data_IF_310152443600
#
_entry.id   IF_310152443600
#
_cell.length_a   1.000
_cell.length_b   1.000
_cell.length_c   1.000
_cell.angle_alpha   90.00
_cell.angle_beta   90.00
_cell.angle_gamma   90.00
#
_symmetry.space_group_name_H-M   'P 1'
#
loop_
_entity.id
_entity.type
_entity.pdbx_description
1 polymer ?
#
# COMPACT_ATOMS: atom_id res chain seq x y z
N UNK A 1 -29.32 -25.75 12.61
CA UNK A 1 -28.25 -25.20 13.80
C UNK A 1 -26.85 -24.97 12.67
N UNK A 2 -26.77 -25.94 11.90
CA UNK A 2 -25.21 -25.71 11.35
C UNK A 2 -25.08 -24.36 10.57
N UNK A 3 -26.48 -23.93 9.93
CA UNK A 3 -26.31 -22.43 9.52
C UNK A 3 -25.51 -21.60 10.36
N UNK A 4 -26.14 -21.00 11.11
CA UNK A 4 -25.78 -20.11 12.55
C UNK A 4 -24.23 -20.31 12.99
N UNK A 5 -24.15 -21.21 12.59
CA UNK A 5 -22.48 -21.63 12.77
C UNK A 5 -21.49 -21.24 11.52
N UNK A 6 -22.17 -21.69 10.69
CA UNK A 6 -21.71 -20.65 9.45
C UNK A 6 -21.21 -19.66 9.49
N UNK A 7 -22.50 -18.85 9.84
CA UNK A 7 -22.31 -17.15 9.35
C UNK A 7 -21.16 -17.19 10.63
N UNK A 8 -21.54 -17.01 11.80
CA UNK A 8 -20.37 -16.76 12.81
C UNK A 8 -19.10 -17.27 12.22
N UNK A 9 -18.54 -18.02 11.96
CA UNK A 9 -17.56 -18.97 11.57
C UNK A 9 -16.77 -17.81 10.08
N UNK A 10 -17.56 -17.54 9.42
CA UNK A 10 -17.10 -16.64 8.30
C UNK A 10 -17.58 -15.39 8.58
N UNK A 11 -17.91 -14.96 9.86
CA UNK A 11 -17.41 -13.34 10.67
C UNK A 11 -16.02 -13.07 10.94
N UNK A 12 -16.18 -14.74 11.84
CA UNK A 12 -14.55 -14.37 12.53
C UNK A 12 -13.50 -14.78 11.92
N UNK A 13 -13.77 -15.53 10.50
CA UNK A 13 -12.50 -15.58 9.82
C UNK A 13 -12.34 -14.09 9.41
N UNK A 14 -13.26 -13.55 8.93
CA UNK A 14 -13.52 -12.25 8.16
C UNK A 14 -12.78 -10.91 9.32
N UNK A 15 -12.79 -11.07 10.68
CA UNK A 15 -12.44 -10.67 11.57
C UNK A 15 -11.18 -10.78 11.67
N UNK A 16 -11.21 -12.22 12.18
CA UNK A 16 -9.37 -12.05 11.85
C UNK A 16 -8.28 -11.04 10.83
N UNK A 17 -8.98 -11.88 9.45
CA UNK A 17 -7.87 -11.15 8.49
C UNK A 17 -8.15 -9.74 8.39
N UNK A 18 -9.26 -8.91 9.07
CA UNK A 18 -9.07 -7.48 9.32
C UNK A 18 -7.90 -7.26 10.21
N UNK A 19 -7.71 -7.91 11.74
CA UNK A 19 -7.25 -7.59 12.57
C UNK A 19 -5.83 -7.69 11.94
N UNK A 20 -5.37 -8.95 11.17
CA UNK A 20 -3.95 -9.22 10.64
C UNK A 20 -3.59 -7.93 9.74
N UNK A 21 -4.53 -7.18 8.87
CA UNK A 21 -4.24 -6.16 8.16
C UNK A 21 -3.83 -5.10 8.61
N UNK A 22 -4.95 -4.73 10.01
CA UNK A 22 -4.70 -4.01 10.82
C UNK A 22 -3.33 -3.90 11.47
N UNK A 23 -2.70 -5.07 11.91
CA UNK A 23 -1.19 -5.23 12.76
C UNK A 23 -0.29 -5.14 11.72
N UNK A 24 -0.29 -5.69 10.18
CA UNK A 24 0.63 -5.67 9.45
C UNK A 24 0.71 -3.91 8.88
N UNK A 25 -0.49 -3.00 9.01
CA UNK A 25 0.22 -1.59 9.13
C UNK A 25 0.46 -1.07 10.47
N UNK A 26 0.28 -1.50 11.27
CA UNK A 26 0.88 -1.17 12.70
C UNK A 26 2.67 -1.45 13.15
N UNK A 27 2.21 -2.59 12.54
CA UNK A 27 3.89 -2.58 12.07
C UNK A 27 4.85 -2.09 11.50
N UNK A 28 4.20 -1.70 10.32
CA UNK A 28 5.05 -0.80 9.50
C UNK A 28 4.60 1.00 9.53
N UNK A 29 4.32 1.45 10.37
CA UNK A 29 4.35 2.62 10.90
C UNK A 29 5.48 3.73 10.51
N UNK A 30 6.46 3.28 10.83
CA UNK A 30 7.78 3.77 10.83
C UNK A 30 8.78 3.13 9.78
N UNK A 31 7.80 2.77 8.60
CA UNK A 31 8.39 2.19 7.14
C UNK A 31 8.23 3.37 6.40
N UNK A 32 9.20 3.93 6.03
CA UNK A 32 9.69 5.11 5.06
C UNK A 32 8.87 4.62 3.74
N UNK A 33 7.97 5.29 2.61
CA UNK A 33 7.08 4.88 1.49
C UNK A 33 6.15 4.21 1.91
N UNK A 34 5.82 3.86 2.99
CA UNK A 34 4.78 2.32 3.31
C UNK A 34 3.40 2.97 2.95
N UNK A 35 2.51 2.41 2.00
CA UNK A 35 1.19 2.58 1.93
C UNK A 35 0.33 1.51 2.54
N UNK A 36 -0.60 1.88 3.15
CA UNK A 36 -1.41 1.47 4.19
C UNK A 36 -2.36 0.57 3.41
N UNK A 37 -3.00 -0.72 3.63
CA UNK A 37 -3.83 -1.59 2.81
C UNK A 37 -5.03 -1.83 4.18
N UNK A 38 -6.48 -1.51 3.31
CA UNK A 38 -7.36 -1.66 3.87
C UNK A 38 -8.18 -2.91 3.31
N UNK A 39 -9.29 -3.95 4.39
CA UNK A 39 -10.23 -4.62 3.91
C UNK A 39 -10.91 -4.28 3.45
N UNK A 40 -11.79 -4.58 2.43
CA UNK A 40 -13.18 -4.40 1.89
C UNK A 40 -14.27 -5.93 1.90
N UNK A 41 -14.73 -5.62 2.77
CA UNK A 41 -15.97 -6.93 3.04
C UNK A 41 -17.33 -6.93 2.45
N UNK A 42 -17.77 -8.27 1.90
CA UNK A 42 -19.46 -8.10 1.23
C UNK A 42 -20.09 -9.12 1.95
N UNK A 43 -21.19 -9.09 1.59
CA UNK A 43 -22.22 -10.42 2.37
C UNK A 43 -22.03 -11.04 1.32
N UNK A 44 -22.41 -12.57 1.64
CA UNK A 44 -22.42 -13.84 0.80
C UNK A 44 -24.44 -14.03 0.51
N UNK A 45 -24.63 -14.63 -0.33
CA UNK A 45 -25.80 -14.77 -1.44
C UNK A 45 -27.02 -14.98 -0.17
N UNK A 46 -28.73 -14.68 -0.05
CA UNK A 46 -29.43 -14.88 0.50
C UNK A 46 -30.29 -15.59 -0.13
N UNK A 47 -30.63 -16.65 1.15
CA UNK A 47 -31.92 -17.95 0.71
C UNK A 47 -32.61 -17.25 1.25
N UNK A 48 -33.96 -17.42 -0.07
CA UNK A 48 -35.47 -17.13 0.29
C UNK A 48 -36.02 -18.13 0.86
N UNK A 49 -36.64 -18.14 1.80
CA UNK A 49 -37.61 -19.06 2.32
C UNK A 49 -38.96 -19.11 1.93
N UNK A 50 -39.12 -17.78 1.96
CA UNK A 50 -40.87 -17.42 1.64
C UNK A 50 -40.93 -16.75 0.62
N UNK A 51 -41.35 -16.34 -0.34
CA UNK A 51 -41.13 -15.16 -1.32
C UNK A 51 -42.57 -13.95 -0.82
N UNK A 52 -42.73 -12.62 -1.02
CA UNK A 52 -43.76 -11.89 -0.89
C UNK A 52 -44.34 -12.54 -1.97
N UNK A 53 -45.77 -12.20 -1.76
CA UNK A 53 -47.14 -12.57 -2.57
C UNK A 53 -47.21 -14.13 -2.77
N UNK A 54 -46.61 -14.74 -1.97
CA UNK A 54 -47.43 -15.98 -2.33
C UNK A 54 -48.83 -16.37 -1.67
N UNK A 55 -49.51 -17.07 -2.05
CA UNK A 55 -51.57 -17.11 -1.35
C UNK A 55 -51.42 -18.16 -0.90
N UNK A 56 -51.99 -18.09 0.15
CA UNK A 56 -52.37 -18.87 1.38
C UNK A 56 -53.76 -18.81 1.78
N UNK A 57 -54.67 -18.59 1.33
CA UNK A 57 -56.00 -18.65 1.29
C UNK A 57 -56.59 -17.58 0.70
N UNK A 58 -57.50 -18.02 0.31
CA UNK A 58 -58.93 -17.02 -0.93
C UNK A 58 -58.55 -16.15 -0.24
N UNK A 59 -58.02 -14.99 -1.07
CA UNK A 59 -57.97 -13.30 -1.18
C UNK A 59 -56.52 -12.84 -0.13
N UNK A 60 -55.91 -13.70 0.38
CA UNK A 60 -54.99 -13.78 1.62
C UNK A 60 -53.31 -13.57 0.51
N UNK A 61 -52.44 -12.69 1.04
CA UNK A 61 -51.13 -13.24 0.37
C UNK A 61 -50.34 -12.69 1.55
N UNK A 62 -49.03 -13.57 1.06
CA UNK A 62 -47.99 -13.00 2.05
C UNK A 62 -47.33 -11.36 1.79
N UNK A 63 -47.57 -10.78 2.80
CA UNK A 63 -46.72 -9.37 2.69
C UNK A 63 -45.40 -8.97 2.65
N UNK A 64 -44.78 -10.03 3.47
CA UNK A 64 -43.07 -10.26 3.42
C UNK A 64 -42.72 -11.26 3.35
N UNK A 65 -41.70 -11.22 2.64
CA UNK A 65 -40.41 -12.41 2.28
C UNK A 65 -40.21 -12.43 3.80
N UNK A 66 -39.15 -14.02 3.14
CA UNK A 66 -38.44 -14.38 4.65
C UNK A 66 -37.15 -14.62 3.90
N UNK A 67 -35.98 -13.73 3.92
CA UNK A 67 -34.51 -13.55 3.34
C UNK A 67 -33.85 -14.12 4.49
N UNK A 68 -32.55 -15.07 4.15
CA UNK A 68 -31.66 -15.35 4.99
C UNK A 68 -30.14 -15.52 4.34
N UNK A 69 -29.35 -14.37 5.25
CA UNK A 69 -28.26 -14.29 4.57
C UNK A 69 -26.99 -15.19 5.02
N UNK A 70 -26.32 -15.64 4.10
CA UNK A 70 -25.10 -16.92 4.41
C UNK A 70 -23.97 -16.39 5.11
N UNK A 71 -23.94 -15.21 5.37
CA UNK A 71 -22.81 -14.19 5.79
C UNK A 71 -21.84 -13.97 5.62
N UNK A 72 -20.41 -13.45 5.56
CA UNK A 72 -19.53 -12.18 5.04
C UNK A 72 -18.19 -12.89 4.72
N UNK A 73 -18.01 -12.38 3.29
CA UNK A 73 -16.31 -12.73 3.36
C UNK A 73 -15.40 -11.14 2.49
N UNK A 74 -14.22 -11.07 3.02
CA UNK A 74 -13.15 -10.25 2.09
C UNK A 74 -13.04 -10.76 1.22
N UNK A 75 -13.00 -9.65 0.23
CA UNK A 75 -13.02 -9.45 -1.42
C UNK A 75 -12.11 -9.09 -1.56
N UNK A 76 -11.22 -7.96 -1.28
CA UNK A 76 -10.28 -7.53 -1.62
C UNK A 76 -9.30 -6.50 -0.36
N UNK A 77 -8.16 -6.78 -0.96
CA UNK A 77 -7.10 -5.67 -0.03
C UNK A 77 -6.85 -4.37 -0.72
N UNK A 78 -7.29 -3.43 -0.32
CA UNK A 78 -6.81 -2.16 -1.45
C UNK A 78 -5.45 -1.49 -0.48
N UNK A 79 -4.63 -1.01 -1.56
CA UNK A 79 -3.52 -0.48 -1.34
C UNK A 79 -4.36 1.27 -1.12
N UNK A 80 -4.16 2.05 -0.35
CA UNK A 80 -3.96 3.43 -0.12
C UNK A 80 -3.29 4.28 -0.40
N UNK A 81 -3.07 5.06 -1.23
CA UNK A 81 -2.01 5.83 -2.14
C UNK A 81 -2.38 7.43 -1.68
N UNK A 82 -2.59 7.24 -0.08
CA UNK A 82 -2.65 9.18 0.57
C UNK A 82 -1.39 9.17 0.94
N UNK A 83 -1.00 10.51 0.65
CA UNK A 83 0.47 11.29 1.50
C UNK A 83 0.30 11.06 2.73
N UNK A 84 1.70 11.09 2.99
CA UNK A 84 2.06 10.78 4.66
C UNK A 84 2.88 12.08 4.97
N UNK A 85 2.62 12.45 6.43
CA UNK A 85 3.42 13.20 6.97
C UNK A 85 4.79 13.22 6.40
N UNK A 86 6.18 14.33 6.21
CA UNK A 86 7.40 14.20 6.06
C UNK A 86 8.27 14.62 7.22
N UNK A 87 9.20 14.18 7.27
CA UNK A 87 10.03 14.29 8.76
C UNK A 87 11.45 15.08 7.77
N UNK A 88 11.85 15.66 8.29
CA UNK A 88 13.18 16.32 7.76
C UNK A 88 14.42 15.18 8.34
N UNK A 89 15.71 15.21 7.91
CA UNK A 89 16.54 14.23 8.13
C UNK A 89 17.94 14.94 8.35
N UNK A 90 17.73 16.07 7.60
CA UNK A 90 18.82 16.77 7.31
C UNK A 90 20.45 16.06 6.26
N UNK A 91 19.97 14.76 5.83
CA UNK A 91 20.96 13.79 4.80
C UNK A 91 20.73 14.49 3.27
N UNK A 92 21.12 15.19 2.61
CA UNK A 92 20.89 15.06 1.29
C UNK A 92 20.61 14.22 0.25
N UNK A 93 20.76 13.25 0.52
CA UNK A 93 20.42 12.32 0.18
C UNK A 93 19.14 11.33 0.62
N UNK A 94 18.59 11.68 1.50
CA UNK A 94 16.99 11.30 1.59
C UNK A 94 16.03 12.17 1.11
N UNK A 95 15.95 12.10 -0.26
CA UNK A 95 14.60 12.30 -1.07
C UNK A 95 13.12 11.89 -0.55
N UNK A 96 12.21 12.60 -0.58
CA UNK A 96 10.73 12.75 -0.93
C UNK A 96 10.32 13.09 -2.07
N UNK A 97 9.37 12.76 -2.86
CA UNK A 97 8.29 13.20 -3.45
C UNK A 97 7.07 13.69 -3.17
N UNK A 98 6.87 14.83 -3.74
CA UNK A 98 5.51 15.66 -3.21
C UNK A 98 4.68 15.33 -4.12
N UNK A 99 3.52 14.60 -3.35
CA UNK A 99 2.36 14.56 -4.74
C UNK A 99 2.50 13.14 -5.37
N UNK A 100 2.17 12.94 -6.08
CA UNK A 100 2.00 11.32 -7.32
C UNK A 100 3.48 11.22 -7.72
N UNK A 101 3.28 9.86 -8.01
CA UNK A 101 5.41 9.61 -8.22
C UNK A 101 5.80 8.39 -7.50
N UNK A 102 6.71 8.02 -8.03
CA UNK A 102 7.97 6.55 -7.48
C UNK A 102 9.01 7.16 -8.10
N UNK A 103 10.20 6.73 -7.06
CA UNK A 103 11.25 6.43 -7.84
C UNK A 103 11.35 5.02 -8.59
N UNK A 104 12.11 5.13 -9.50
CA UNK A 104 12.87 3.97 -10.50
C UNK A 104 14.16 3.41 -10.16
N UNK A 105 14.14 2.11 -10.15
CA UNK A 105 15.03 1.29 -9.43
C UNK A 105 15.34 0.45 -9.98
N UNK A 106 16.79 0.04 -10.31
CA UNK A 106 16.91 -1.36 -11.29
C UNK A 106 17.40 -2.98 -10.36
N UNK A 107 16.30 -3.51 -10.60
CA UNK A 107 16.93 -4.73 -9.90
C UNK A 107 17.97 -5.57 -10.64
N UNK A 108 18.65 -6.47 -9.85
CA UNK A 108 19.78 -7.40 -10.23
C UNK A 108 19.32 -7.94 -11.69
N UNK A 109 18.74 -8.60 -11.77
CA UNK A 109 17.79 -9.02 -13.12
C UNK A 109 17.60 -8.06 -14.68
N UNK A 110 17.56 -7.06 -13.73
CA UNK A 110 17.95 -5.73 -14.95
C UNK A 110 16.11 -5.09 -15.19
N UNK A 111 15.24 -5.69 -14.27
CA UNK A 111 13.61 -5.10 -14.09
C UNK A 111 13.85 -4.04 -13.64
N UNK A 112 13.17 -3.18 -13.96
CA UNK A 112 12.65 -1.61 -13.32
C UNK A 112 11.64 -1.85 -12.40
N UNK A 113 11.86 -1.59 -11.31
CA UNK A 113 11.32 -1.82 -9.95
C UNK A 113 10.58 -0.18 -9.95
N UNK A 114 9.19 -0.06 -8.68
CA UNK A 114 9.23 1.22 -8.19
C UNK A 114 9.54 1.20 -7.06
N UNK A 115 9.90 2.32 -6.21
CA UNK A 115 9.69 2.49 -4.29
C UNK A 115 9.41 4.05 -4.09
N UNK A 116 8.61 4.14 -3.40
CA UNK A 116 8.32 5.22 -2.58
C UNK A 116 9.50 5.21 -1.11
N UNK A 117 10.16 5.03 -1.20
CA UNK A 117 11.12 4.88 -0.13
C UNK A 117 12.56 5.57 -0.71
N UNK A 118 13.20 6.68 0.02
CA UNK A 118 14.09 7.96 -0.79
C UNK A 118 15.44 7.80 0.25
N UNK A 119 15.47 6.62 1.16
CA UNK A 119 16.57 6.50 1.69
C UNK A 119 17.86 6.16 0.75
N UNK A 120 18.25 6.96 0.02
CA UNK A 120 19.11 6.62 -0.65
C UNK A 120 20.70 6.49 0.07
N UNK A 121 21.56 5.53 -0.99
CA UNK A 121 23.41 6.06 -0.31
C UNK A 121 23.88 5.82 -1.53
N UNK A 122 24.95 6.39 -1.20
CA UNK A 122 26.28 6.45 -1.96
C UNK A 122 27.09 4.78 -1.80
N UNK A 123 27.15 3.94 -3.17
CA UNK A 123 28.18 2.75 -3.08
C UNK A 123 29.49 3.66 -3.16
N UNK A 124 30.41 1.99 -3.62
CA UNK A 124 32.13 2.08 -3.51
C UNK A 124 32.24 3.02 -4.45
N UNK A 125 31.48 2.83 -6.03
CA UNK A 125 31.68 3.63 -6.89
C UNK A 125 31.24 4.80 -7.25
N UNK A 126 30.80 5.67 -6.27
CA UNK A 126 29.64 6.87 -6.29
C UNK A 126 28.41 6.50 -7.21
N UNK A 127 27.66 5.26 -7.24
CA UNK A 127 26.61 5.19 -7.56
C UNK A 127 25.43 5.52 -6.62
N UNK A 128 24.34 5.96 -6.69
CA UNK A 128 23.33 6.34 -5.67
C UNK A 128 21.77 4.73 -5.82
N UNK A 129 22.20 4.21 -4.80
CA UNK A 129 21.83 2.96 -4.45
C UNK A 129 20.31 3.22 -3.21
N UNK A 130 19.36 2.19 -3.55
CA UNK A 130 18.80 1.87 -2.19
C UNK A 130 19.71 1.27 -0.82
N UNK A 131 19.17 1.01 -0.14
CA UNK A 131 19.47 0.72 1.50
C UNK A 131 19.88 -0.90 0.87
N UNK A 132 19.07 -1.54 0.07
CA UNK A 132 19.18 -2.87 -0.74
C UNK A 132 20.68 -3.12 -1.57
N UNK A 133 20.89 -1.88 -2.26
CA UNK A 133 21.78 -1.83 -3.07
C UNK A 133 21.58 -1.87 -4.55
N UNK A 134 20.17 -1.70 -4.88
CA UNK A 134 19.56 -1.45 -6.11
C UNK A 134 19.81 0.06 -6.28
N UNK A 135 20.46 0.24 -8.08
CA UNK A 135 20.59 1.56 -8.63
C UNK A 135 19.48 2.40 -8.54
N UNK A 136 19.35 3.56 -8.54
CA UNK A 136 18.15 4.49 -9.29
C UNK A 136 18.32 4.27 -10.73
N UNK A 137 17.36 4.54 -11.43
CA UNK A 137 16.86 4.70 -13.11
C UNK A 137 16.40 5.91 -13.64
N UNK A 138 17.21 6.93 -13.82
CA UNK A 138 18.82 6.68 -14.84
C UNK A 138 19.80 6.51 -13.37
N UNK A 139 20.89 6.11 -14.08
CA UNK A 139 21.68 5.82 -13.03
C UNK A 139 22.69 7.26 -12.93
N UNK A 140 22.84 7.13 -11.15
CA UNK A 140 23.07 8.88 -10.56
C UNK A 140 24.49 8.83 -10.22
N UNK A 141 25.79 8.97 -10.88
CA UNK A 141 27.00 8.94 -10.41
C UNK A 141 27.42 10.22 -9.99
N UNK A 142 27.98 10.58 -8.40
CA UNK A 142 28.40 11.56 -7.79
C UNK A 142 29.97 11.18 -7.52
N UNK A 143 30.77 12.07 -8.35
CA UNK A 143 32.07 11.93 -8.53
C UNK A 143 32.93 11.80 -6.96
N UNK A 144 33.85 11.74 -7.01
CA UNK A 144 34.75 11.19 -6.05
C UNK A 144 34.85 12.64 -5.21
N UNK A 145 35.65 13.47 -5.63
CA UNK A 145 35.97 14.89 -5.43
C UNK A 145 34.53 15.79 -5.04
N UNK A 146 33.25 15.09 -4.82
CA UNK A 146 32.56 15.71 -4.64
C UNK A 146 32.42 16.39 -2.58
N UNK A 147 32.52 18.06 -2.92
CA UNK A 147 32.20 18.62 -1.04
C UNK A 147 30.62 18.67 -1.12
N UNK A 148 29.94 19.24 -1.87
CA UNK A 148 28.54 19.16 -1.34
C UNK A 148 27.26 18.44 -2.67
N UNK A 149 26.86 17.62 -2.40
CA UNK A 149 25.35 17.42 -3.59
C UNK A 149 23.93 17.86 -2.87
N UNK A 150 23.44 18.23 -3.75
CA UNK A 150 22.04 18.61 -3.65
C UNK A 150 21.31 18.26 -4.63
N UNK A 151 19.94 18.29 -4.62
CA UNK A 151 19.07 17.93 -5.08
C UNK A 151 18.10 18.95 -5.33
N UNK A 152 17.88 19.34 -6.93
CA UNK A 152 16.85 20.71 -7.21
C UNK A 152 14.85 19.63 -6.86
N UNK A 153 14.27 20.42 -6.62
CA UNK A 153 12.65 19.84 -6.90
C UNK A 153 12.52 19.23 -8.52
N UNK A 154 12.80 19.49 -9.14
CA UNK A 154 13.08 19.10 -10.73
C UNK A 154 13.39 17.45 -10.94
N UNK A 155 14.46 17.20 -9.44
CA UNK A 155 15.26 16.35 -9.68
C UNK A 155 16.59 15.97 -10.48
N UNK A 156 17.03 17.42 -10.63
CA UNK A 156 18.87 17.78 -11.09
C UNK A 156 19.34 17.38 -9.83
N UNK A 157 19.94 16.90 -10.09
CA UNK A 157 21.44 16.21 -9.02
C UNK A 157 22.79 17.01 -9.27
N UNK A 158 22.82 18.11 -8.57
CA UNK A 158 24.14 18.85 -8.68
C UNK A 158 25.24 18.53 -7.70
N UNK A 159 26.16 18.52 -7.86
CA UNK A 159 27.77 18.10 -6.73
C UNK A 159 28.44 19.62 -7.09
N UNK A 160 28.95 19.98 -6.00
CA UNK A 160 30.19 20.84 -5.97
C UNK A 160 31.55 20.12 -5.52
N UNK A 161 32.64 20.70 -6.66
CA UNK A 161 33.74 19.64 -6.43
C UNK A 161 34.70 20.30 -5.64
N UNK A 162 35.39 20.00 -4.95
CA UNK A 162 36.64 20.37 -4.29
C UNK A 162 37.59 21.14 -5.22
N UNK A 163 37.96 22.36 -5.09
CA UNK A 163 38.68 23.46 -5.76
C UNK A 163 37.35 24.30 -6.56
N UNK A 164 36.32 23.91 -6.98
CA UNK A 164 35.65 25.23 -7.84
C UNK A 164 34.81 25.89 -5.95
N UNK A 165 34.71 27.28 -6.79
CA UNK A 165 33.84 28.03 -6.16
C UNK A 165 32.64 28.33 -6.57
N UNK A 166 31.60 28.22 -6.38
CA UNK A 166 30.42 28.71 -6.36
C UNK A 166 30.12 29.38 -7.60
#
# INVERSE_FOLDING_TARGET
>A
MMRSLWTAGSGMTAQQFNIDTIANNLANVNTAGFKKSRVDFQDLLYQSVRYAGTPVTQGAQIPTGIQIGHGVRPVATQKIFTQGTFQQTDNPLDLVIEGEGFFQVLLPDGTVAYTRDGAFKMDGQGKLVTSDGFTLEPEILVPSNTVTVSVGADGTVTAVLDGESE
#
